data_IF_419447381305
#
_entry.id   IF_419447381305
#
_cell.length_a   1.000
_cell.length_b   1.000
_cell.length_c   1.000
_cell.angle_alpha   90.00
_cell.angle_beta   90.00
_cell.angle_gamma   90.00
#
_symmetry.space_group_name_H-M   'P 1'
#
loop_
_entity.id
_entity.type
_entity.pdbx_description
1 polymer ?
#
# COMPACT_ATOMS: atom_id res chain seq x y z
N UNK A 1 -4.58 31.68 -85.48
CA UNK A 1 -5.44 30.79 -85.26
C UNK A 1 -5.77 29.25 -85.58
N UNK A 2 -4.96 28.52 -84.45
CA UNK A 2 -4.47 27.06 -85.41
C UNK A 2 -5.26 26.07 -84.74
N UNK A 3 -5.60 25.17 -85.60
CA UNK A 3 -6.51 23.69 -84.52
C UNK A 3 -5.68 22.86 -84.36
N UNK A 4 -5.75 21.91 -83.54
CA UNK A 4 -5.16 20.54 -82.82
C UNK A 4 -5.43 19.76 -84.46
N UNK A 5 -4.55 19.15 -84.27
CA UNK A 5 -4.62 17.36 -84.44
C UNK A 5 -3.53 16.66 -83.46
N UNK A 6 -4.47 15.32 -82.51
CA UNK A 6 -4.01 14.33 -81.75
C UNK A 6 -3.14 13.26 -82.98
N UNK A 7 -2.09 12.44 -81.95
CA UNK A 7 -1.70 11.50 -82.60
C UNK A 7 -1.98 10.14 -81.78
N UNK A 8 -2.65 9.54 -82.26
CA UNK A 8 -2.22 7.99 -81.46
C UNK A 8 -1.11 7.08 -81.59
N UNK A 9 -0.46 6.64 -80.39
CA UNK A 9 0.11 5.16 -80.76
C UNK A 9 -0.41 4.19 -81.03
N UNK A 10 -0.91 3.01 -81.72
CA UNK A 10 -0.22 1.93 -82.19
C UNK A 10 -0.17 0.68 -80.88
N UNK A 11 -1.14 -0.58 -81.43
CA UNK A 11 -1.22 -1.76 -80.59
C UNK A 11 0.36 -2.71 -81.41
N UNK A 12 0.37 -3.50 -81.04
CA UNK A 12 0.65 -5.12 -81.01
C UNK A 12 0.57 -6.14 -79.93
N UNK A 13 0.65 -7.31 -80.13
CA UNK A 13 -1.10 -8.38 -80.28
C UNK A 13 -0.50 -9.77 -79.35
N UNK A 14 -1.41 -10.30 -79.41
CA UNK A 14 -1.83 -11.83 -78.75
C UNK A 14 -0.93 -12.42 -78.12
N UNK A 15 -1.52 -13.06 -76.87
CA UNK A 15 -1.73 -14.27 -75.90
C UNK A 15 -1.00 -15.57 -76.54
N UNK A 16 -0.33 -16.50 -75.85
CA UNK A 16 -0.38 -16.36 -74.39
C UNK A 16 0.81 -17.40 -73.77
N UNK A 17 1.20 -17.53 -72.82
CA UNK A 17 1.90 -18.32 -72.23
C UNK A 17 1.44 -18.91 -70.28
N UNK A 18 1.34 -20.01 -70.61
CA UNK A 18 1.25 -20.96 -69.69
C UNK A 18 1.70 -21.23 -68.45
N UNK A 19 0.62 -21.53 -67.46
CA UNK A 19 1.01 -21.74 -65.92
C UNK A 19 1.56 -23.04 -66.10
N UNK A 20 2.74 -22.55 -65.35
CA UNK A 20 3.53 -23.90 -64.45
C UNK A 20 3.63 -23.41 -63.16
N UNK A 21 2.89 -24.02 -62.40
CA UNK A 21 2.90 -23.92 -60.81
C UNK A 21 4.31 -24.85 -60.28
N UNK A 22 5.08 -24.15 -59.76
CA UNK A 22 6.23 -24.57 -59.13
C UNK A 22 5.88 -24.35 -57.53
N UNK A 23 5.57 -24.90 -56.94
CA UNK A 23 5.13 -24.88 -55.09
C UNK A 23 6.43 -24.79 -54.64
N UNK A 24 6.37 -23.04 -53.86
CA UNK A 24 7.28 -22.64 -52.74
C UNK A 24 6.90 -23.72 -51.56
N UNK A 25 7.17 -24.55 -50.52
CA UNK A 25 6.99 -24.67 -49.69
C UNK A 25 7.64 -23.81 -48.70
N UNK A 26 6.08 -23.19 -47.70
CA UNK A 26 6.02 -22.38 -46.81
C UNK A 26 6.81 -23.04 -45.33
N UNK A 27 8.18 -23.02 -45.06
CA UNK A 27 8.61 -23.42 -44.02
C UNK A 27 7.81 -22.97 -42.89
N UNK A 28 6.91 -23.26 -42.18
CA UNK A 28 6.04 -23.06 -41.36
C UNK A 28 7.37 -22.67 -40.23
N UNK A 29 7.71 -21.80 -39.88
CA UNK A 29 8.30 -21.39 -38.22
C UNK A 29 7.32 -21.43 -37.36
N UNK A 30 7.83 -22.65 -36.60
CA UNK A 30 7.70 -22.72 -35.58
C UNK A 30 7.71 -21.89 -34.50
N UNK A 31 6.87 -21.50 -34.31
CA UNK A 31 6.81 -20.20 -32.99
C UNK A 31 6.89 -21.11 -32.11
N UNK A 32 7.92 -21.28 -31.43
CA UNK A 32 8.19 -22.20 -30.14
C UNK A 32 7.45 -20.90 -28.39
N UNK A 33 6.21 -21.77 -28.23
CA UNK A 33 5.65 -20.77 -27.92
C UNK A 33 6.22 -21.61 -26.08
N UNK A 34 6.64 -20.61 -25.24
CA UNK A 34 7.81 -21.26 -24.30
C UNK A 34 6.21 -22.03 -23.05
N UNK A 35 6.88 -23.18 -23.06
CA UNK A 35 5.60 -23.91 -22.20
C UNK A 35 5.62 -23.73 -20.49
N UNK A 36 6.25 -22.15 -20.52
CA UNK A 36 6.28 -21.99 -18.87
C UNK A 36 5.25 -22.03 -18.61
N UNK A 37 4.72 -23.24 -17.95
CA UNK A 37 3.29 -22.58 -16.68
C UNK A 37 3.85 -21.29 -15.84
N UNK A 38 3.17 -20.44 -16.62
CA UNK A 38 2.78 -19.11 -15.38
C UNK A 38 2.44 -19.19 -14.23
N UNK A 39 2.70 -18.98 -12.88
CA UNK A 39 2.29 -19.11 -11.95
C UNK A 39 1.04 -18.44 -12.01
N UNK A 40 -0.46 -18.93 -11.19
CA UNK A 40 -1.26 -17.57 -11.52
C UNK A 40 -1.12 -16.47 -10.59
N UNK A 41 -1.28 -15.47 -10.64
CA UNK A 41 -1.25 -14.33 -10.00
C UNK A 41 -1.22 -14.21 -8.49
N UNK A 42 -0.44 -13.69 -7.54
CA UNK A 42 -0.93 -13.91 -6.35
C UNK A 42 -1.93 -12.55 -5.81
N UNK A 43 -3.14 -13.35 -5.79
CA UNK A 43 -4.33 -12.53 -5.02
C UNK A 43 -4.08 -12.29 -3.59
N UNK A 44 -3.82 -11.22 -3.66
CA UNK A 44 -3.62 -10.34 -2.18
C UNK A 44 -4.83 -10.22 -1.54
N UNK A 45 -6.09 -10.69 -1.52
CA UNK A 45 -7.38 -10.22 -1.13
C UNK A 45 -7.36 -9.71 0.39
N UNK A 46 -8.22 -9.52 0.88
CA UNK A 46 -8.37 -8.49 2.06
C UNK A 46 -7.73 -9.10 3.42
N UNK A 47 -7.15 -10.32 3.30
CA UNK A 47 -6.51 -10.97 4.99
C UNK A 47 -5.15 -10.61 4.42
N UNK A 48 -4.41 -9.60 4.66
CA UNK A 48 -3.48 -9.26 4.52
C UNK A 48 -2.75 -9.59 6.02
N UNK A 49 -3.27 -9.56 6.98
CA UNK A 49 -2.92 -10.33 8.36
C UNK A 49 -2.34 -11.81 8.44
N UNK A 50 -3.14 -12.43 7.37
CA UNK A 50 -3.02 -13.99 7.08
C UNK A 50 -1.54 -14.22 6.95
N UNK A 51 -0.80 -13.26 6.34
CA UNK A 51 0.80 -13.51 6.08
C UNK A 51 1.80 -13.77 7.20
N UNK A 52 1.18 -13.28 8.40
CA UNK A 52 1.97 -13.57 9.91
C UNK A 52 1.22 -13.99 10.40
N UNK A 53 -0.52 -14.22 10.29
CA UNK A 53 -1.15 -14.90 11.15
C UNK A 53 -1.64 -14.24 13.12
N UNK A 54 -1.20 -13.10 12.87
CA UNK A 54 -1.52 -12.04 14.01
C UNK A 54 -2.34 -10.94 13.72
N UNK A 55 -3.55 -10.45 14.08
CA UNK A 55 -4.56 -9.89 13.58
C UNK A 55 -3.97 -8.57 14.43
N UNK A 56 -4.17 -7.14 14.20
CA UNK A 56 -4.04 -5.80 15.08
C UNK A 56 -4.24 -6.28 16.75
N UNK A 57 -3.80 -5.64 16.96
CA UNK A 57 -3.27 -5.67 18.60
C UNK A 57 -4.10 -4.22 19.54
N UNK A 58 -5.07 -3.86 20.03
CA UNK A 58 -5.24 -2.85 20.54
C UNK A 58 -4.89 -2.79 21.95
N UNK A 59 -5.43 -1.95 22.89
CA UNK A 59 -5.17 -1.50 24.37
C UNK A 59 -6.16 0.38 24.90
N UNK A 60 -6.57 0.02 25.60
CA UNK A 60 -7.46 1.03 26.40
C UNK A 60 -6.26 1.58 26.98
N UNK A 61 -7.19 3.26 26.83
CA UNK A 61 -6.46 3.96 28.15
C UNK A 61 -7.02 3.69 29.49
N UNK A 62 -6.30 4.23 30.37
CA UNK A 62 -6.64 4.59 31.67
C UNK A 62 -8.14 5.07 31.44
N UNK A 63 -7.99 6.19 31.48
CA UNK A 63 -9.46 6.65 30.85
C UNK A 63 -10.30 5.83 30.01
N UNK A 64 -11.46 5.05 29.48
CA UNK A 64 -11.68 4.78 29.16
C UNK A 64 -12.64 5.48 28.25
N UNK A 65 -13.09 6.44 28.27
CA UNK A 65 -13.58 7.50 27.40
C UNK A 65 -12.93 8.07 26.43
N UNK A 66 -11.65 8.15 26.83
CA UNK A 66 -10.44 8.44 26.03
C UNK A 66 -10.25 8.24 24.55
N UNK A 67 -10.39 6.46 24.80
CA UNK A 67 -10.52 5.61 23.18
C UNK A 67 -9.46 4.82 23.95
N UNK A 68 -8.34 4.49 22.57
CA UNK A 68 -7.66 3.64 22.52
C UNK A 68 -6.14 4.27 23.45
N UNK A 69 -5.04 3.67 23.40
CA UNK A 69 -3.73 3.78 24.09
C UNK A 69 -2.48 3.53 23.39
N UNK A 70 -3.25 2.66 22.80
CA UNK A 70 -1.80 1.61 21.81
C UNK A 70 -2.34 0.64 20.63
N UNK A 71 -2.26 1.02 19.81
CA UNK A 71 -1.99 -0.33 18.76
C UNK A 71 -0.99 -0.69 17.71
N UNK A 72 -1.09 -2.28 17.31
CA UNK A 72 0.04 -3.06 16.96
C UNK A 72 -0.06 -3.65 15.92
N UNK A 73 -0.05 -3.80 14.66
CA UNK A 73 0.15 -4.95 13.72
C UNK A 73 1.24 -5.18 13.14
N UNK A 74 1.55 -6.01 12.34
CA UNK A 74 2.22 -6.49 11.03
C UNK A 74 1.80 -6.77 9.78
N UNK A 75 2.11 -5.71 8.70
CA UNK A 75 1.25 -5.35 7.58
C UNK A 75 2.24 -6.04 6.78
N UNK A 76 1.39 -7.04 5.98
CA UNK A 76 2.28 -7.85 4.91
C UNK A 76 1.86 -7.02 3.17
N UNK A 77 2.40 -7.45 2.64
CA UNK A 77 2.42 -7.17 0.80
C UNK A 77 0.55 -6.95 0.17
N UNK A 78 -0.24 -7.29 0.89
CA UNK A 78 -1.45 -7.34 0.34
C UNK A 78 -2.52 -5.86 1.93
N UNK A 79 -1.63 -5.26 2.92
CA UNK A 79 -2.14 -3.90 3.47
C UNK A 79 -1.78 -3.06 2.46
N UNK A 80 -2.66 -2.23 2.97
CA UNK A 80 -2.93 -0.67 2.78
C UNK A 80 -3.91 -0.87 1.21
N UNK A 81 -4.47 -1.39 1.06
CA UNK A 81 -5.85 -1.17 -0.40
C UNK A 81 -6.96 -0.56 -0.51
N UNK A 82 -6.93 0.72 0.24
CA UNK A 82 -7.90 1.37 0.08
C UNK A 82 -9.15 1.43 1.09
N UNK A 83 -9.12 0.91 2.18
CA UNK A 83 -10.31 0.98 3.11
C UNK A 83 -11.23 2.14 3.31
N UNK A 84 -10.34 3.48 2.69
CA UNK A 84 -10.95 4.66 3.77
C UNK A 84 -10.74 4.83 5.10
N UNK A 85 -11.87 5.70 5.60
CA UNK A 85 -12.17 5.82 7.09
C UNK A 85 -13.16 5.16 7.23
N UNK A 86 -13.46 4.30 8.42
CA UNK A 86 -14.64 3.80 8.88
C UNK A 86 -14.98 4.13 10.13
N UNK A 87 -14.21 5.18 10.91
CA UNK A 87 -14.59 5.46 12.16
C UNK A 87 -15.58 6.01 12.47
N UNK A 88 -15.98 5.64 13.56
CA UNK A 88 -17.34 6.22 14.36
C UNK A 88 -17.09 7.43 14.62
N UNK A 89 -18.13 8.28 14.42
CA UNK A 89 -17.65 9.79 14.59
C UNK A 89 -18.35 10.53 16.13
N UNK A 90 -19.24 9.62 16.53
CA UNK A 90 -19.27 9.78 17.99
C UNK A 90 -18.49 8.99 18.97
N UNK A 91 -17.42 8.42 18.56
CA UNK A 91 -16.46 7.67 19.85
C UNK A 91 -15.13 8.51 19.79
N UNK A 92 -13.98 8.62 20.44
CA UNK A 92 -14.61 7.56 21.49
C UNK A 92 -15.52 8.81 22.70
N UNK A 93 -15.98 8.35 23.31
CA UNK A 93 -16.86 8.61 24.28
C UNK A 93 -16.81 9.78 24.94
N UNK A 94 -15.90 10.52 25.19
CA UNK A 94 -15.28 11.72 25.48
C UNK A 94 -15.57 12.76 24.06
N UNK A 95 -15.37 12.37 23.19
CA UNK A 95 -15.48 13.49 21.75
C UNK A 95 -16.76 14.50 21.54
N UNK A 96 -17.70 14.09 22.19
CA UNK A 96 -19.19 15.10 22.56
C UNK A 96 -18.37 16.40 23.17
N UNK A 97 -18.01 15.98 24.69
CA UNK A 97 -17.83 16.65 25.39
C UNK A 97 -16.50 17.68 25.13
N UNK A 98 -15.56 17.21 24.36
CA UNK A 98 -14.44 17.83 23.88
C UNK A 98 -14.87 18.77 23.06
N UNK A 99 -15.77 18.35 21.95
CA UNK A 99 -16.52 19.71 21.14
C UNK A 99 -17.26 20.64 21.55
N UNK A 100 -17.92 19.79 22.84
CA UNK A 100 -19.06 21.26 23.52
C UNK A 100 -18.11 22.13 24.22
N UNK A 101 -16.79 22.10 24.61
CA UNK A 101 -15.92 22.91 25.47
C UNK A 101 -15.04 23.68 24.43
N UNK A 102 -14.56 22.98 23.21
CA UNK A 102 -13.85 23.96 22.75
C UNK A 102 -14.22 23.58 21.15
N UNK A 103 -15.37 24.65 21.08
CA UNK A 103 -15.99 24.83 20.27
C UNK A 103 -14.98 25.70 18.46
N UNK A 104 -14.13 26.44 18.91
CA UNK A 104 -13.23 27.07 17.93
C UNK A 104 -11.88 25.99 17.60
N UNK A 105 -11.91 24.32 18.13
CA UNK A 105 -10.89 23.44 17.52
C UNK A 105 -11.71 22.27 16.62
N UNK A 106 -11.28 21.57 15.67
CA UNK A 106 -11.93 20.53 15.24
C UNK A 106 -11.59 19.40 15.57
N UNK A 107 -12.29 18.44 15.86
CA UNK A 107 -12.10 17.09 16.88
C UNK A 107 -12.68 16.09 15.87
N UNK A 108 -11.74 15.34 15.77
CA UNK A 108 -12.34 14.13 14.95
C UNK A 108 -11.91 12.84 16.12
N UNK A 109 -12.50 11.55 15.43
CA UNK A 109 -12.30 10.29 15.85
C UNK A 109 -11.28 9.85 14.96
N UNK A 110 -10.43 9.78 15.96
CA UNK A 110 -8.89 9.26 14.55
C UNK A 110 -8.61 7.82 15.14
N UNK A 111 -8.07 7.02 14.09
CA UNK A 111 -7.60 5.77 14.00
C UNK A 111 -6.52 5.79 14.58
N UNK A 112 -5.72 4.93 15.49
CA UNK A 112 -4.56 4.43 15.78
C UNK A 112 -3.45 3.86 15.11
N UNK A 113 -4.18 2.70 14.58
CA UNK A 113 -4.11 1.76 13.55
C UNK A 113 -4.93 2.38 12.19
N UNK A 114 -4.51 2.92 11.07
CA UNK A 114 -5.12 3.23 10.05
C UNK A 114 -6.00 2.22 9.39
N UNK A 115 -6.95 2.65 9.23
CA UNK A 115 -8.11 1.61 8.53
C UNK A 115 -7.72 0.59 7.43
N UNK A 116 -6.76 1.54 6.25
CA UNK A 116 -5.98 0.96 5.40
C UNK A 116 -4.90 0.25 5.93
N UNK A 117 -4.22 0.10 7.15
CA UNK A 117 -3.44 -1.16 7.60
C UNK A 117 -4.24 -2.23 8.02
N UNK A 118 -6.03 -2.18 8.17
CA UNK A 118 -6.50 -2.77 8.77
C UNK A 118 -6.74 -2.42 10.15
N UNK A 119 -6.77 -1.32 10.52
CA UNK A 119 -7.85 -0.86 11.96
C UNK A 119 -9.21 -0.82 11.71
N UNK A 120 -9.73 -1.18 12.57
CA UNK A 120 -11.10 -0.93 12.97
C UNK A 120 -11.63 0.17 13.36
N UNK A 121 -12.47 0.80 12.64
CA UNK A 121 -12.69 2.26 13.31
C UNK A 121 -14.04 1.91 13.66
N UNK A 122 -15.14 1.36 14.04
CA UNK A 122 -15.79 0.69 15.08
C UNK A 122 -15.70 0.51 16.40
N UNK A 123 -14.15 -0.04 16.94
CA UNK A 123 -13.48 -0.55 17.82
C UNK A 123 -13.05 0.66 18.52
N UNK A 124 -13.77 1.13 19.74
CA UNK A 124 -13.61 2.01 20.41
C UNK A 124 -11.66 2.47 20.99
N UNK A 125 -11.15 1.21 20.82
CA UNK A 125 -9.76 0.83 21.62
C UNK A 125 -8.40 1.10 20.40
N UNK A 126 -9.15 1.01 19.11
CA UNK A 126 -8.44 1.84 17.89
C UNK A 126 -8.82 2.93 17.81
N UNK A 127 -9.49 3.81 18.72
CA UNK A 127 -9.64 5.16 18.03
C UNK A 127 -9.42 6.14 19.42
N UNK A 128 -8.94 7.44 18.90
CA UNK A 128 -8.80 8.33 19.99
C UNK A 128 -8.85 9.73 19.54
N UNK A 129 -9.19 10.82 20.33
CA UNK A 129 -9.52 12.31 20.01
C UNK A 129 -8.25 13.10 18.84
N UNK A 130 -8.76 13.23 18.40
CA UNK A 130 -7.37 13.70 17.21
C UNK A 130 -8.20 15.49 17.10
N UNK A 131 -7.25 16.16 17.26
CA UNK A 131 -7.46 17.54 16.17
C UNK A 131 -7.20 16.88 14.45
N UNK A 132 -7.87 18.37 14.00
CA UNK A 132 -7.41 18.22 12.29
C UNK A 132 -6.09 18.15 11.93
N UNK A 133 -5.41 19.21 12.91
CA UNK A 133 -4.10 18.92 12.60
C UNK A 133 -2.91 17.78 12.86
N UNK A 134 -3.57 17.34 14.60
CA UNK A 134 -3.18 16.09 14.68
C UNK A 134 -2.92 14.78 13.73
N UNK A 135 -4.20 14.78 12.77
CA UNK A 135 -4.87 13.59 12.32
C UNK A 135 -3.84 14.07 10.51
N UNK A 136 -3.64 15.42 10.55
CA UNK A 136 -3.08 15.55 9.33
C UNK A 136 -1.48 15.35 9.42
N UNK A 137 -1.02 15.35 10.64
CA UNK A 137 0.39 14.98 11.36
C UNK A 137 0.97 13.66 10.96
N UNK A 138 -0.28 12.88 11.74
CA UNK A 138 -0.14 11.52 11.40
C UNK A 138 -0.39 11.13 10.61
N UNK A 139 -0.44 11.86 9.18
CA UNK A 139 -1.02 11.06 8.04
C UNK A 139 0.69 11.09 7.20
N UNK A 140 1.53 11.86 7.98
CA UNK A 140 2.86 12.02 7.45
C UNK A 140 3.63 10.78 7.48
N UNK A 141 2.97 10.07 8.69
CA UNK A 141 3.83 8.93 9.04
C UNK A 141 3.15 7.67 8.36
N UNK A 142 1.63 7.64 7.94
CA UNK A 142 1.10 6.76 7.57
C UNK A 142 1.83 6.38 5.85
N UNK A 143 1.64 8.15 5.55
CA UNK A 143 1.95 7.82 3.85
C UNK A 143 3.40 7.11 3.69
N UNK A 144 4.88 7.33 4.07
CA UNK A 144 5.81 6.38 3.65
C UNK A 144 5.11 4.89 3.84
N UNK A 145 4.57 4.75 4.93
CA UNK A 145 4.08 3.08 5.49
C UNK A 145 3.58 2.74 3.42
N UNK A 146 2.36 3.57 3.42
CA UNK A 146 1.49 2.74 2.22
C UNK A 146 2.45 2.81 1.18
N UNK A 147 3.44 3.84 0.82
CA UNK A 147 4.33 3.55 -0.18
C UNK A 147 5.54 2.17 0.04
N UNK A 148 5.68 2.09 1.25
CA UNK A 148 6.59 1.02 1.66
C UNK A 148 5.83 -0.28 1.50
N UNK A 149 4.70 -0.44 1.57
CA UNK A 149 3.79 -1.53 1.06
C UNK A 149 3.62 -1.84 -0.22
N UNK A 150 3.11 -0.71 -0.77
CA UNK A 150 2.90 -1.10 -2.34
C UNK A 150 4.26 -1.39 -2.76
N UNK A 151 5.68 -0.82 -3.00
CA UNK A 151 6.85 -1.65 -3.37
C UNK A 151 6.89 -3.02 -2.87
N UNK A 152 6.57 -3.53 -1.31
CA UNK A 152 6.55 -4.46 -0.80
C UNK A 152 5.65 -5.69 -1.98
N UNK A 153 4.80 -5.06 -2.00
CA UNK A 153 3.69 -6.42 -3.31
C UNK A 153 4.26 -6.21 -4.44
N UNK A 154 4.84 -5.14 -5.13
CA UNK A 154 5.41 -5.21 -6.15
C UNK A 154 6.73 -5.98 -5.99
N UNK A 155 7.61 -6.39 -4.97
CA UNK A 155 8.70 -7.04 -5.42
C UNK A 155 8.10 -8.68 -4.65
N UNK A 156 6.99 -8.91 -4.21
CA UNK A 156 6.42 -10.42 -4.03
C UNK A 156 5.82 -10.44 -5.77
N UNK A 157 4.82 -9.91 -6.37
CA UNK A 157 4.80 -10.14 -7.12
C UNK A 157 5.71 -10.62 -8.41
N UNK A 158 6.86 -9.85 -8.48
CA UNK A 158 8.02 -10.20 -9.38
C UNK A 158 8.76 -11.20 -9.31
N UNK A 159 8.42 -11.54 -7.33
CA UNK A 159 9.48 -13.15 -6.80
C UNK A 159 8.48 -14.34 -7.53
N UNK A 160 6.95 -13.81 -7.30
CA UNK A 160 6.05 -14.97 -7.65
C UNK A 160 6.42 -15.51 -8.60
N UNK A 161 6.18 -14.32 -9.99
CA UNK A 161 6.29 -14.41 -11.74
C UNK A 161 7.55 -15.27 -11.97
N UNK A 162 8.69 -15.27 -10.55
CA UNK A 162 9.92 -16.29 -11.60
C UNK A 162 9.42 -17.50 -10.60
N UNK A 163 8.71 -17.90 -9.97
CA UNK A 163 8.34 -18.82 -9.56
C UNK A 163 8.57 -19.54 -8.25
N UNK A 164 8.64 -18.56 -7.18
CA UNK A 164 9.50 -18.22 -5.89
C UNK A 164 8.08 -18.78 -5.28
N UNK A 165 8.38 -19.34 -4.31
CA UNK A 165 7.09 -19.46 -3.23
C UNK A 165 7.46 -17.98 -1.83
N UNK A 166 6.29 -17.18 -2.57
CA UNK A 166 6.88 -15.95 -1.76
C UNK A 166 6.23 -15.80 -0.12
N UNK A 167 5.31 -16.74 0.12
CA UNK A 167 3.91 -17.28 1.37
C UNK A 167 5.48 -17.19 2.17
N UNK A 168 7.14 -18.42 1.92
CA UNK A 168 7.62 -18.76 2.94
C UNK A 168 8.31 -17.47 3.32
N UNK A 169 8.48 -16.40 2.31
CA UNK A 169 9.87 -15.52 2.80
C UNK A 169 9.29 -14.50 4.10
N UNK A 170 7.87 -14.43 4.46
CA UNK A 170 7.57 -13.98 5.85
C UNK A 170 7.89 -12.02 5.96
N UNK A 171 8.10 -11.43 4.81
CA UNK A 171 8.65 -9.90 5.10
C UNK A 171 7.70 -9.54 5.17
N UNK A 172 7.79 -8.54 5.78
CA UNK A 172 6.27 -7.10 6.34
C UNK A 172 6.73 -6.01 7.15
N UNK A 173 5.70 -5.64 7.60
CA UNK A 173 5.86 -4.33 7.70
C UNK A 173 5.80 -4.25 9.63
N UNK A 174 6.55 -4.12 10.48
CA UNK A 174 5.24 -4.14 11.94
C UNK A 174 5.68 -2.34 12.54
N UNK A 175 4.34 -2.23 12.66
CA UNK A 175 3.46 -0.56 13.24
C UNK A 175 3.40 -0.91 14.43
N UNK A 176 3.66 0.11 15.54
CA UNK A 176 3.40 0.18 16.61
C UNK A 176 2.80 1.73 17.03
N UNK A 177 1.91 2.08 17.34
CA UNK A 177 1.44 3.20 17.58
C UNK A 177 1.19 3.61 18.89
N UNK A 178 1.85 4.10 19.80
CA UNK A 178 1.42 4.96 21.23
C UNK A 178 0.57 6.57 21.63
N UNK A 179 -0.15 6.03 22.32
CA UNK A 179 -0.68 7.68 22.86
C UNK A 179 0.75 7.60 23.65
N UNK A 180 1.15 8.95 24.08
CA UNK A 180 2.06 9.81 25.02
C UNK A 180 1.77 10.78 25.34
N UNK A 181 2.85 10.93 26.60
CA UNK A 181 2.63 12.72 27.34
C UNK A 181 1.44 12.50 28.16
N UNK A 182 1.66 13.89 28.36
CA UNK A 182 0.27 14.24 29.09
C UNK A 182 -1.04 14.98 28.50
N UNK A 183 -1.77 14.84 29.11
CA UNK A 183 -2.88 15.19 28.38
C UNK A 183 -3.05 16.85 28.45
N UNK A 184 -4.29 17.65 27.80
CA UNK A 184 -4.37 18.56 27.91
C UNK A 184 -4.41 19.01 28.84
N UNK A 185 -5.22 18.18 29.92
CA UNK A 185 -5.34 18.83 31.45
C UNK A 185 -5.77 17.68 32.35
N UNK A 186 -6.12 17.94 33.42
CA UNK A 186 -6.11 16.41 34.65
C UNK A 186 -7.91 16.71 34.58
N UNK A 187 -8.82 17.39 34.20
CA UNK A 187 -9.46 17.47 34.93
C UNK A 187 -10.63 16.67 33.25
N UNK A 188 -11.87 15.91 33.32
CA UNK A 188 -12.85 16.06 32.53
C UNK A 188 -13.51 17.21 31.54
N UNK A 189 -13.52 16.98 30.13
CA UNK A 189 -12.97 16.40 29.60
C UNK A 189 -11.36 16.35 28.85
N UNK A 190 -10.46 16.98 29.27
CA UNK A 190 -9.33 17.90 28.84
C UNK A 190 -8.52 16.38 29.00
N UNK A 191 -9.20 15.34 29.96
CA UNK A 191 -8.23 14.26 30.28
C UNK A 191 -8.30 13.24 29.72
N UNK A 192 -8.76 13.28 28.61
CA UNK A 192 -9.46 12.75 27.12
C UNK A 192 -8.67 12.93 26.08
N UNK A 193 -7.87 14.66 26.18
CA UNK A 193 -7.30 14.68 24.98
C UNK A 193 -5.85 14.35 25.02
N UNK A 194 -5.34 13.54 24.51
CA UNK A 194 -3.73 13.47 24.35
C UNK A 194 -3.19 14.53 23.51
N UNK A 195 -1.64 14.86 24.06
CA UNK A 195 -0.79 15.73 23.55
C UNK A 195 0.10 15.38 22.20
N UNK A 196 0.28 13.91 22.40
CA UNK A 196 1.50 13.47 21.25
C UNK A 196 0.89 11.79 21.35
N UNK A 197 1.39 11.52 19.50
CA UNK A 197 1.33 9.78 19.48
C UNK A 197 2.75 9.77 19.02
N UNK A 198 3.37 8.80 19.34
CA UNK A 198 4.57 8.01 18.80
C UNK A 198 4.48 7.10 17.89
N UNK A 199 4.48 7.13 16.96
CA UNK A 199 4.28 5.99 15.52
C UNK A 199 5.73 5.31 15.62
N UNK A 200 6.01 4.38 15.46
CA UNK A 200 7.22 3.60 14.48
C UNK A 200 6.58 2.71 14.09
N UNK A 201 7.70 2.13 13.29
CA UNK A 201 7.86 1.11 11.89
C UNK A 201 9.22 0.60 12.07
N UNK A 202 9.18 -0.97 11.89
CA UNK A 202 10.23 -1.64 11.40
C UNK A 202 9.97 -2.81 10.89
N UNK A 203 10.90 -2.94 9.17
CA UNK A 203 10.48 -4.83 8.91
C UNK A 203 11.02 -5.60 9.42
N UNK A 204 10.24 -6.33 9.09
CA UNK A 204 9.87 -7.27 9.78
C UNK A 204 10.22 -8.58 8.85
N UNK A 205 11.28 -9.60 8.75
CA UNK A 205 12.03 -10.15 7.48
C UNK A 205 12.44 -11.73 8.11
N UNK A 206 12.19 -12.46 7.09
CA UNK A 206 13.11 -14.06 7.53
C UNK A 206 14.34 -14.39 6.40
N UNK A 207 15.26 -13.51 6.85
CA UNK A 207 16.19 -13.44 5.76
C UNK A 207 16.93 -14.57 5.31
N UNK A 208 16.62 -15.87 6.10
CA UNK A 208 17.20 -17.37 5.56
C UNK A 208 16.09 -17.41 4.47
N UNK A 209 14.78 -16.95 4.92
CA UNK A 209 13.93 -17.75 3.94
C UNK A 209 14.19 -16.78 2.50
N UNK A 210 14.71 -15.54 2.44
CA UNK A 210 14.52 -14.91 1.50
C UNK A 210 16.04 -15.50 0.55
N UNK A 211 16.95 -15.80 1.61
CA UNK A 211 18.76 -16.08 0.80
C UNK A 211 18.34 -17.56 0.06
N UNK A 212 17.36 -18.68 0.63
CA UNK A 212 17.22 -19.42 0.37
C UNK A 212 16.60 -20.31 -0.60
N UNK A 213 15.15 -19.18 -1.08
CA UNK A 213 14.10 -18.87 -1.99
C UNK A 213 14.12 -18.06 -2.98
N UNK A 214 15.45 -17.24 -2.82
CA UNK A 214 15.53 -16.05 -4.01
C UNK A 214 16.76 -16.44 -5.08
N UNK A 215 16.43 -16.90 -6.15
CA UNK A 215 17.87 -17.43 -7.08
C UNK A 215 19.03 -16.27 -6.99
N UNK A 216 20.14 -16.85 -7.32
CA UNK A 216 21.41 -15.61 -6.71
C UNK A 216 21.21 -14.30 -8.12
N UNK A 217 20.97 -15.46 -9.23
CA UNK A 217 20.81 -14.10 -10.53
C UNK A 217 19.20 -13.06 -9.97
N UNK A 218 18.71 -13.29 -9.21
CA UNK A 218 17.92 -12.41 -8.96
C UNK A 218 17.62 -11.48 -7.37
N UNK A 219 19.21 -11.94 -6.70
CA UNK A 219 18.84 -11.99 -5.44
C UNK A 219 19.16 -10.29 -5.01
N UNK A 220 19.87 -9.51 -5.75
CA UNK A 220 20.17 -8.63 -6.31
C UNK A 220 19.02 -7.38 -6.23
N UNK A 221 18.19 -7.90 -7.14
CA UNK A 221 17.03 -7.07 -7.32
C UNK A 221 15.92 -6.99 -6.23
N UNK A 222 15.92 -8.29 -4.98
CA UNK A 222 15.67 -8.65 -4.47
C UNK A 222 15.63 -8.21 -3.04
N UNK A 223 16.84 -7.60 -2.86
CA UNK A 223 17.72 -7.09 -1.73
C UNK A 223 17.48 -5.17 -2.10
N UNK A 224 17.34 -4.66 -3.59
CA UNK A 224 17.48 -3.25 -3.84
C UNK A 224 15.86 -2.76 -3.47
N UNK A 225 14.95 -4.25 -3.56
CA UNK A 225 13.44 -3.70 -3.75
C UNK A 225 13.35 -3.51 -1.84
N UNK A 226 13.83 -4.44 -1.01
CA UNK A 226 14.16 -4.43 0.39
C UNK A 226 14.56 -3.34 1.12
N UNK A 227 15.37 -2.80 0.53
CA UNK A 227 16.57 -1.68 0.75
C UNK A 227 15.61 -0.44 0.68
N UNK A 228 14.87 -0.26 -0.67
CA UNK A 228 13.66 0.99 -0.49
C UNK A 228 12.84 1.03 0.37
N UNK A 229 12.05 -0.39 0.45
CA UNK A 229 11.10 -0.28 1.07
C UNK A 229 11.86 0.21 3.08
N UNK A 230 13.16 -0.42 3.47
CA UNK A 230 13.59 0.43 4.65
C UNK A 230 13.64 1.51 4.86
N UNK A 231 14.05 2.43 3.73
CA UNK A 231 13.95 3.95 3.55
C UNK A 231 12.80 4.59 3.58
N UNK A 232 11.83 3.98 3.11
CA UNK A 232 10.56 4.31 2.63
C UNK A 232 9.87 4.20 4.97
N UNK A 233 10.26 2.95 5.47
CA UNK A 233 10.11 2.95 6.98
C UNK A 233 10.91 3.86 7.68
N UNK A 234 11.91 4.04 7.02
CA UNK A 234 13.04 5.17 7.87
C UNK A 234 12.43 6.56 7.78
N UNK A 235 11.85 6.57 6.76
CA UNK A 235 10.87 8.48 6.45
C UNK A 235 9.77 8.32 7.10
N UNK A 236 9.30 7.59 7.75
CA UNK A 236 7.67 7.19 8.40
C UNK A 236 8.64 7.70 9.78
N UNK A 237 9.25 6.71 10.38
CA UNK A 237 9.90 7.14 11.96
C UNK A 237 10.50 8.37 12.10
N UNK A 238 10.94 9.24 10.89
CA UNK A 238 11.20 10.65 11.20
C UNK A 238 10.22 10.96 11.08
N UNK A 239 9.25 11.00 10.75
CA UNK A 239 7.37 11.82 11.23
C UNK A 239 6.94 11.13 12.31
N UNK A 240 7.39 10.17 13.41
CA UNK A 240 7.11 9.52 14.02
C UNK A 240 6.12 9.74 15.25
N UNK A 241 6.90 11.06 15.61
CA UNK A 241 6.60 12.22 16.61
C UNK A 241 5.08 12.99 16.15
N UNK A 242 4.14 12.90 16.64
CA UNK A 242 2.72 13.81 15.85
C UNK A 242 2.37 14.18 17.79
N UNK A 243 2.29 15.53 17.35
CA UNK A 243 1.43 16.76 18.18
C UNK A 243 0.45 16.80 17.69
N UNK A 244 -0.76 16.69 18.87
CA UNK A 244 -2.24 17.04 18.83
C UNK A 244 -2.45 18.35 19.32
N UNK A 245 -2.26 19.55 18.18
CA UNK A 245 -2.27 20.81 18.56
C UNK A 245 -3.30 21.01 18.31
N UNK A 246 -3.82 21.97 19.08
CA UNK A 246 -5.16 22.86 18.50
C UNK A 246 -4.89 23.76 17.34
N UNK A 247 -6.52 23.68 16.46
CA UNK A 247 -6.00 24.32 15.33
C UNK A 247 -5.53 25.88 15.35
N UNK A 248 -4.73 26.29 14.66
CA UNK A 248 -3.79 27.89 14.58
C UNK A 248 -3.16 28.07 15.08
N UNK A 249 -2.37 27.35 16.01
CA UNK A 249 -1.17 27.07 16.72
C UNK A 249 0.16 26.88 15.83
#
# INVERSE_FOLDING_TARGET
>A
MVREKKKNPVSPPSTPLEMTLVGIAKKKVEVRRSSRARKAPLNFTDKYWQFFGDLPSYRVNEHQNAGGRHSSAILGPGAGLGKGSDSVGDKPQAIQAIKKKYPGTTFISGHLLNADFGGDGKDHKNLTVLTSTGNANHKKFDEPIKKALMQLRTAYQAMNELGIDVKAIRYGIKVDIEVTGKEWGDTYPNNCIFKSLTCKAKVVNDDKALAELVPHKNREKADAAITAVQHLVDEANANGEIANLPDGE
#
